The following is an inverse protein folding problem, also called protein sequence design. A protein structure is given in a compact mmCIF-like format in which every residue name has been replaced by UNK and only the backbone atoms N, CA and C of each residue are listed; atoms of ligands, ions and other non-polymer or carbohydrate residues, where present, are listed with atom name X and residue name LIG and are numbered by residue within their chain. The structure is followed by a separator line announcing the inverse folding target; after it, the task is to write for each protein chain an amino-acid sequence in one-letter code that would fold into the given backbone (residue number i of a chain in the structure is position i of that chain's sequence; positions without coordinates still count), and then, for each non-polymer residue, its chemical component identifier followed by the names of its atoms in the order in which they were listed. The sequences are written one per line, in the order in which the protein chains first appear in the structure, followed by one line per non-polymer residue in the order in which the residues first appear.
data_IF_683328390350
#
_entry.id   IF_683328390350
#
_cell.length_a   1.000
_cell.length_b   1.000
_cell.length_c   1.000
_cell.angle_alpha   90.00
_cell.angle_beta   90.00
_cell.angle_gamma   90.00
#
_symmetry.space_group_name_H-M   'P 1'
#
loop_
_entity.id
_entity.type
_entity.pdbx_description
1 polymer ?
#
# COMPACT_ATOMS: atom_id res chain seq x y z
N UNK A 1 30.78 19.94 0.89
CA UNK A 1 29.79 19.70 1.41
C UNK A 1 29.77 18.59 2.14
N UNK A 2 29.47 18.37 3.03
CA UNK A 2 29.57 16.87 4.25
C UNK A 2 27.75 16.25 4.44
N UNK A 3 27.63 15.52 3.87
CA UNK A 3 26.31 14.72 3.88
C UNK A 3 26.19 13.42 5.19
N UNK A 4 25.62 13.40 6.12
CA UNK A 4 25.71 12.46 7.22
C UNK A 4 24.41 11.47 6.63
N UNK A 5 25.22 10.30 6.50
CA UNK A 5 24.08 9.04 6.81
C UNK A 5 23.68 8.47 7.88
N UNK A 6 22.13 8.31 8.73
CA UNK A 6 22.13 7.91 9.67
C UNK A 6 21.05 7.14 9.61
N UNK A 7 21.52 5.32 10.16
CA UNK A 7 20.57 4.34 10.07
C UNK A 7 19.52 4.32 10.95
N UNK A 8 18.18 4.16 11.35
CA UNK A 8 17.09 4.15 12.04
C UNK A 8 16.71 2.89 12.54
N UNK A 9 16.51 2.00 13.32
CA UNK A 9 16.10 1.28 13.67
C UNK A 9 14.54 1.00 14.19
N UNK A 10 14.58 2.28 14.54
CA UNK A 10 12.84 2.06 15.69
C UNK A 10 12.38 3.40 14.63
N UNK A 11 11.57 3.30 13.73
CA UNK A 11 10.52 4.39 13.01
C UNK A 11 9.89 5.55 14.43
N UNK A 12 9.49 5.27 15.44
CA UNK A 12 9.03 5.74 16.51
C UNK A 12 10.31 7.12 16.53
N UNK A 13 11.47 6.76 16.35
CA UNK A 13 11.90 7.66 16.72
C UNK A 13 12.42 9.13 15.84
N UNK A 14 11.97 8.78 14.12
CA UNK A 14 12.01 9.08 13.24
C UNK A 14 11.49 11.15 13.05
N UNK A 15 10.18 11.13 14.06
CA UNK A 15 9.65 12.21 14.02
C UNK A 15 10.95 13.27 14.91
N UNK A 16 10.99 13.08 15.97
CA UNK A 16 12.13 13.71 16.99
C UNK A 16 13.24 13.91 16.59
N UNK A 17 13.71 13.14 15.69
CA UNK A 17 14.72 13.29 14.81
C UNK A 17 15.00 14.41 14.06
N UNK A 18 13.78 13.97 13.01
CA UNK A 18 13.67 15.81 11.98
C UNK A 18 13.47 17.10 12.76
N UNK A 19 12.80 16.40 14.03
CA UNK A 19 12.43 18.00 14.68
C UNK A 19 13.97 18.78 14.95
N UNK A 20 14.97 17.58 15.39
CA UNK A 20 16.26 18.12 15.95
C UNK A 20 17.07 18.95 14.42
N UNK A 21 17.25 18.26 13.52
CA UNK A 21 17.67 18.33 12.23
C UNK A 21 17.41 19.87 11.91
N UNK A 22 15.55 19.74 11.86
CA UNK A 22 15.09 20.72 11.45
C UNK A 22 15.51 21.91 12.09
N UNK A 23 15.86 21.98 13.21
CA UNK A 23 16.12 22.96 14.48
C UNK A 23 17.49 23.72 14.24
N UNK A 24 18.74 22.92 13.76
CA UNK A 24 19.99 22.93 13.50
C UNK A 24 19.66 23.62 11.99
N UNK A 25 18.75 23.81 11.22
CA UNK A 25 18.88 24.53 9.95
C UNK A 25 19.32 23.48 8.90
N UNK A 26 19.76 21.88 9.06
CA UNK A 26 19.89 20.97 8.25
C UNK A 26 18.70 20.22 7.07
N UNK A 27 19.39 20.53 6.11
CA UNK A 27 18.46 19.78 5.16
C UNK A 27 18.35 18.53 4.92
N UNK A 28 17.82 17.46 5.19
CA UNK A 28 17.59 16.26 5.12
C UNK A 28 16.41 15.66 4.39
N UNK A 29 17.00 13.97 3.78
CA UNK A 29 15.64 13.51 2.94
C UNK A 29 15.35 12.18 3.67
N UNK A 30 14.69 11.52 4.03
CA UNK A 30 14.19 10.12 4.39
C UNK A 30 13.99 8.81 3.17
N UNK A 31 15.51 8.08 3.41
CA UNK A 31 15.00 7.42 1.78
C UNK A 31 14.67 6.05 2.89
N UNK A 32 13.29 5.66 2.65
CA UNK A 32 12.38 4.43 2.66
C UNK A 32 13.00 3.73 1.68
N UNK A 33 13.72 2.41 1.93
CA UNK A 33 13.87 1.32 1.41
C UNK A 33 12.76 0.53 1.03
N UNK A 34 12.06 0.88 -0.40
CA UNK A 34 10.71 0.37 -0.91
C UNK A 34 11.15 -1.44 -1.09
N UNK A 35 12.16 -2.21 -0.82
CA UNK A 35 12.65 -3.24 -0.63
C UNK A 35 12.62 -4.24 0.10
N UNK A 36 12.74 -3.59 1.32
CA UNK A 36 12.98 -3.97 3.06
C UNK A 36 11.71 -4.29 3.44
N UNK A 37 11.31 -5.82 2.76
CA UNK A 37 10.32 -6.61 3.07
C UNK A 37 11.14 -7.72 4.42
N UNK A 38 12.12 -7.18 5.58
CA UNK A 38 12.87 -7.76 6.31
C UNK A 38 12.72 -9.17 5.89
N UNK A 39 12.90 -10.29 7.04
CA UNK A 39 13.18 -11.66 6.80
C UNK A 39 11.80 -12.32 5.97
N UNK A 40 10.92 -11.49 5.46
CA UNK A 40 9.79 -12.57 4.72
C UNK A 40 10.50 -13.23 3.61
N UNK A 41 9.92 -14.27 3.47
CA UNK A 41 10.36 -15.58 2.29
C UNK A 41 9.81 -14.80 0.98
N UNK A 42 10.34 -15.37 0.10
CA UNK A 42 10.37 -14.41 -1.05
C UNK A 42 8.70 -14.29 -1.90
N UNK A 43 8.64 -15.60 -1.67
CA UNK A 43 7.01 -15.89 -1.97
C UNK A 43 5.57 -15.66 -1.62
N UNK A 44 6.38 -14.92 -0.52
CA UNK A 44 5.40 -14.01 0.61
C UNK A 44 5.40 -12.67 -0.17
N UNK A 45 6.31 -12.31 -0.25
CA UNK A 45 7.14 -10.70 -0.96
C UNK A 45 6.17 -10.77 -2.14
N UNK A 46 6.58 -11.85 -3.26
CA UNK A 46 5.73 -12.02 -4.49
C UNK A 46 4.15 -11.95 -4.48
N UNK A 47 3.36 -12.43 -3.14
CA UNK A 47 1.68 -12.81 -3.07
C UNK A 47 1.53 -11.49 -2.62
N UNK A 48 1.74 -11.25 -1.12
CA UNK A 48 1.82 -9.45 -1.54
C UNK A 48 1.42 -8.72 -2.73
N UNK A 49 3.20 -8.37 -3.47
CA UNK A 49 2.78 -7.68 -4.47
C UNK A 49 2.34 -7.50 -5.56
N UNK A 50 1.57 -9.21 -5.73
CA UNK A 50 0.78 -9.39 -6.59
C UNK A 50 -0.79 -8.90 -6.08
N UNK A 51 -0.80 -9.06 -4.14
CA UNK A 51 -2.36 -8.39 -4.05
C UNK A 51 -2.58 -7.03 -3.93
N UNK A 52 -1.56 -6.32 -3.59
CA UNK A 52 -1.47 -5.00 -4.03
C UNK A 52 -2.01 -4.63 -5.44
N UNK A 53 -1.14 -5.10 -6.49
CA UNK A 53 -1.03 -4.95 -8.01
C UNK A 53 -3.03 -4.88 -8.06
N UNK A 54 -3.64 -6.37 -7.28
CA UNK A 54 -5.02 -6.55 -7.39
C UNK A 54 -5.77 -5.24 -7.07
N UNK A 55 -5.33 -5.48 -5.79
CA UNK A 55 -6.08 -3.94 -5.18
C UNK A 55 -5.98 -2.74 -6.51
N UNK A 56 -5.06 -2.10 -6.73
CA UNK A 56 -4.72 -0.79 -7.44
C UNK A 56 -5.21 -1.41 -9.22
N UNK A 57 -5.64 -2.16 -9.34
CA UNK A 57 -6.41 -2.69 -10.88
C UNK A 57 -7.65 -2.87 -10.29
N UNK A 58 -8.36 -2.56 -9.35
CA UNK A 58 -9.93 -2.31 -9.45
C UNK A 58 -10.45 -3.48 -9.14
N UNK A 59 -9.90 -5.02 -9.36
CA UNK A 59 -10.14 -6.78 -9.01
C UNK A 59 -10.52 -7.17 -7.87
N UNK A 60 -10.04 -6.49 -6.55
CA UNK A 60 -10.82 -6.76 -5.23
C UNK A 60 -11.53 -6.06 -5.20
N UNK A 61 -12.59 -6.87 -4.99
CA UNK A 61 -14.01 -6.63 -4.48
C UNK A 61 -14.83 -6.71 -3.35
N UNK A 62 -15.23 -6.07 -2.50
CA UNK A 62 -16.18 -6.60 -1.19
C UNK A 62 -17.07 -7.82 -1.59
N UNK A 63 -17.31 -8.80 -0.84
CA UNK A 63 -18.80 -9.54 -0.62
C UNK A 63 -19.73 -8.78 -0.94
N UNK A 64 -19.95 -7.83 -0.37
CA UNK A 64 -21.48 -7.23 -0.81
C UNK A 64 -21.68 -6.45 -1.83
N UNK A 65 -20.25 -6.03 -2.78
CA UNK A 65 -20.71 -4.91 -4.03
C UNK A 65 -20.78 -6.00 -4.76
N UNK A 66 -19.98 -7.41 -4.39
CA UNK A 66 -20.38 -8.83 -5.94
C UNK A 66 -21.81 -9.20 -5.67
N UNK A 67 -21.86 -8.93 -4.31
CA UNK A 67 -23.30 -9.59 -4.23
C UNK A 67 -24.29 -9.06 -5.12
N UNK A 68 -24.59 -7.53 -4.66
CA UNK A 68 -25.27 -6.47 -5.37
C UNK A 68 -25.41 -6.17 -7.04
N UNK A 69 -24.32 -6.42 -7.31
CA UNK A 69 -23.60 -6.22 -8.79
C UNK A 69 -24.10 -7.93 -9.23
N UNK A 70 -24.27 -9.14 -8.87
CA UNK A 70 -24.93 -10.33 -9.19
C UNK A 70 -26.62 -10.46 -9.48
N UNK A 71 -27.17 -9.49 -8.47
CA UNK A 71 -28.36 -9.47 -8.32
C UNK A 71 -28.75 -8.32 -9.34
N UNK A 72 -28.17 -7.51 -9.11
CA UNK A 72 -28.80 -6.12 -10.45
C UNK A 72 -28.75 -6.80 -12.31
N UNK A 73 -27.43 -7.69 -12.28
CA UNK A 73 -26.78 -8.22 -13.31
C UNK A 73 -28.35 -9.16 -13.74
N UNK A 74 -28.91 -10.46 -12.83
CA UNK A 74 -30.05 -11.32 -12.93
C UNK A 74 -31.11 -10.30 -13.31
N UNK A 75 -31.50 -9.18 -12.64
CA UNK A 75 -32.64 -9.00 -12.86
C UNK A 75 -32.66 -7.90 -14.09
N UNK A 76 -32.29 -7.52 -14.86
CA UNK A 76 -31.31 -6.57 -16.01
C UNK A 76 -31.64 -8.67 -17.08
N UNK A 77 -31.21 -9.29 -16.63
CA UNK A 77 -31.08 -10.50 -17.74
C UNK A 77 -32.69 -11.00 -17.76
N UNK A 78 -33.43 -11.15 -16.40
CA UNK A 78 -34.68 -11.25 -16.11
C UNK A 78 -35.78 -10.23 -17.02
N UNK A 79 -35.58 -9.10 -16.67
CA UNK A 79 -36.44 -8.13 -17.81
C UNK A 79 -36.43 -8.32 -19.23
N UNK A 80 -35.00 -8.55 -19.96
CA UNK A 80 -34.90 -8.61 -20.92
C UNK A 80 -35.68 -10.51 -21.39
N UNK A 81 -35.90 -11.05 -20.85
CA UNK A 81 -36.59 -12.20 -21.02
C UNK A 81 -37.67 -12.19 -20.72
N UNK A 82 -38.62 -11.54 -20.60
CA UNK A 82 -39.81 -11.11 -20.29
C UNK A 82 -40.80 -10.16 -21.09
N UNK A 83 -39.54 -9.18 -21.84
CA UNK A 83 -40.32 -8.36 -22.43
C UNK A 83 -40.03 -8.28 -23.95
#
# INVERSE_FOLDING_TARGET
MATLKIEIDEERDLPELQAVLTRMGLKFEVEEDEDDWGDLPEAAIEGIKAGLADGEAGRVHSHEYVMAYMEEKLNRLRAKKNG
#
